data_IF_394878981584
#
_entry.id   IF_394878981584
#
_cell.length_a   1.000
_cell.length_b   1.000
_cell.length_c   1.000
_cell.angle_alpha   90.00
_cell.angle_beta   90.00
_cell.angle_gamma   90.00
#
_symmetry.space_group_name_H-M   'P 1'
#
loop_
_entity.id
_entity.type
_entity.pdbx_description
1 polymer ?
#
# COMPACT_ATOMS: atom_id res chain seq x y z
N UNK A 1 3.50 -1.22 25.27
CA UNK A 1 2.55 0.13 24.51
C UNK A 1 3.21 1.32 25.21
N UNK A 2 3.13 2.11 24.42
CA UNK A 2 4.30 3.62 24.72
C UNK A 2 4.91 3.76 23.13
N UNK A 3 4.86 4.43 22.49
CA UNK A 3 5.69 5.69 21.61
C UNK A 3 4.89 6.51 20.93
N UNK A 4 3.70 7.30 21.57
CA UNK A 4 3.44 8.43 21.12
C UNK A 4 3.49 9.41 22.17
N UNK A 5 4.53 10.12 21.65
CA UNK A 5 4.97 11.93 22.14
C UNK A 5 3.55 12.29 22.48
N UNK A 6 3.38 12.81 23.54
CA UNK A 6 2.56 13.73 24.08
C UNK A 6 2.61 15.09 23.53
N UNK A 7 2.07 15.57 22.72
CA UNK A 7 2.51 16.97 21.60
C UNK A 7 1.40 17.51 22.40
N UNK A 8 1.70 19.06 22.91
CA UNK A 8 0.62 20.34 23.24
C UNK A 8 0.29 20.61 22.29
N UNK A 9 -1.34 21.05 22.37
CA UNK A 9 -1.90 22.08 21.71
C UNK A 9 -1.29 23.19 21.17
N UNK A 10 0.01 23.63 21.87
CA UNK A 10 0.92 24.77 21.06
C UNK A 10 1.49 24.68 20.35
N UNK A 11 2.40 22.93 20.53
CA UNK A 11 3.52 22.51 19.52
C UNK A 11 3.40 22.54 17.86
N UNK A 12 4.14 23.77 17.66
CA UNK A 12 4.47 23.79 16.30
C UNK A 12 5.04 22.88 15.50
N UNK A 13 4.85 22.79 14.24
CA UNK A 13 5.22 21.55 13.12
C UNK A 13 5.30 22.36 11.96
N UNK A 14 6.43 22.36 11.35
CA UNK A 14 6.00 23.32 9.96
C UNK A 14 4.99 22.24 9.22
N UNK A 15 5.00 21.21 8.91
CA UNK A 15 3.86 20.42 8.06
C UNK A 15 2.83 19.37 8.97
N UNK A 16 1.79 19.54 8.68
CA UNK A 16 0.89 18.48 9.32
C UNK A 16 0.03 17.64 8.03
N UNK A 17 0.29 16.34 7.99
CA UNK A 17 0.05 15.35 6.74
C UNK A 17 -1.30 14.31 7.66
N UNK A 18 -2.55 14.98 7.08
CA UNK A 18 -3.85 13.72 7.42
C UNK A 18 -4.11 12.65 6.96
N UNK A 19 -3.94 11.56 7.24
CA UNK A 19 -3.75 10.54 6.95
C UNK A 19 -2.21 9.79 6.73
N UNK A 20 -1.92 8.88 7.18
CA UNK A 20 -0.46 8.12 7.39
C UNK A 20 -0.79 6.64 5.93
N UNK A 21 -1.38 6.71 4.89
CA UNK A 21 -1.29 5.94 3.78
C UNK A 21 -0.38 6.15 3.01
N UNK A 22 -0.14 5.51 1.71
CA UNK A 22 1.04 5.95 0.60
C UNK A 22 1.55 7.54 0.87
N UNK A 23 0.31 8.05 -0.09
CA UNK A 23 0.85 9.23 -0.07
C UNK A 23 1.58 10.54 1.12
N UNK A 24 0.43 10.06 2.37
CA UNK A 24 1.13 10.64 3.58
C UNK A 24 2.56 10.42 3.80
N UNK A 25 2.41 9.00 4.23
CA UNK A 25 3.93 8.52 4.34
C UNK A 25 5.05 8.79 3.14
N UNK A 26 4.63 8.62 2.15
CA UNK A 26 5.92 8.87 1.37
C UNK A 26 6.10 10.64 1.87
N UNK A 27 5.37 11.68 1.76
CA UNK A 27 5.22 12.95 2.05
C UNK A 27 5.94 13.16 3.61
N UNK A 28 5.46 12.25 4.56
CA UNK A 28 5.93 12.51 5.48
C UNK A 28 7.92 11.96 5.76
N UNK A 29 7.71 11.38 4.55
CA UNK A 29 9.64 10.85 4.76
C UNK A 29 10.42 12.11 4.42
N UNK A 30 9.69 12.13 2.89
CA UNK A 30 11.04 13.42 2.52
C UNK A 30 10.49 14.53 2.53
N UNK A 31 9.76 14.93 3.11
CA UNK A 31 9.70 16.24 4.13
C UNK A 31 10.85 16.23 5.63
N UNK A 32 10.45 14.99 6.13
CA UNK A 32 11.43 15.07 7.51
C UNK A 32 13.03 14.68 7.43
N UNK A 33 13.50 13.54 5.87
CA UNK A 33 14.59 13.99 5.36
C UNK A 33 15.48 15.36 4.81
N UNK A 34 14.19 16.17 4.80
CA UNK A 34 15.10 17.71 4.42
C UNK A 34 14.71 18.06 5.94
N UNK A 35 14.29 17.50 7.23
CA UNK A 35 14.99 18.14 8.11
C UNK A 35 13.67 19.34 8.75
N UNK A 36 12.60 18.92 8.34
CA UNK A 36 11.30 19.90 8.76
C UNK A 36 10.44 19.08 9.63
N UNK A 37 10.14 19.59 10.85
CA UNK A 37 9.18 18.84 11.62
C UNK A 37 8.05 18.68 11.32
N UNK A 38 7.47 17.28 11.05
CA UNK A 38 5.84 16.89 10.77
C UNK A 38 5.33 16.32 11.58
N UNK A 39 4.26 16.65 11.27
CA UNK A 39 3.28 15.65 12.08
C UNK A 39 2.15 15.15 11.00
N UNK A 40 2.21 13.52 11.32
CA UNK A 40 1.25 12.90 10.97
C UNK A 40 0.09 12.56 11.37
N UNK A 41 -1.15 13.15 11.29
CA UNK A 41 -2.47 12.59 11.99
C UNK A 41 -2.93 11.48 11.52
N UNK A 42 -3.30 10.35 12.26
CA UNK A 42 -3.62 9.30 11.93
C UNK A 42 -5.09 8.79 12.76
N UNK A 43 -6.04 8.32 11.64
CA UNK A 43 -7.55 8.35 12.93
C UNK A 43 -7.23 6.49 13.07
N UNK A 44 -6.82 6.18 12.82
CA UNK A 44 -6.67 4.13 13.13
C UNK A 44 -5.09 3.55 14.07
N UNK A 45 -5.08 3.03 14.63
CA UNK A 45 -4.49 2.37 15.61
C UNK A 45 -2.88 2.39 15.03
N UNK A 46 -1.68 2.33 15.44
CA UNK A 46 -0.77 1.60 15.21
C UNK A 46 -0.68 0.15 15.28
N UNK A 47 -1.16 -0.98 14.12
CA UNK A 47 -1.02 -2.72 14.73
C UNK A 47 0.83 -2.88 14.93
N UNK A 48 0.43 -3.90 15.15
CA UNK A 48 1.58 -4.70 15.53
C UNK A 48 1.14 -6.14 14.95
N UNK A 49 1.82 -7.33 14.48
CA UNK A 49 1.37 -8.66 14.01
C UNK A 49 0.24 -9.04 14.56
N UNK A 50 0.14 -9.11 15.78
CA UNK A 50 -0.65 -9.96 16.93
C UNK A 50 -1.75 -9.01 16.62
N UNK A 51 -2.24 -7.83 16.54
CA UNK A 51 -3.23 -7.05 16.47
C UNK A 51 -3.99 -7.57 15.41
N UNK A 52 -3.64 -7.98 14.32
CA UNK A 52 -4.07 -9.07 13.11
C UNK A 52 -5.31 -9.61 13.48
N UNK A 53 -5.99 -9.72 12.53
CA UNK A 53 -7.24 -10.85 12.49
C UNK A 53 -6.85 -11.93 12.10
N UNK A 54 -6.60 -12.98 12.84
CA UNK A 54 -6.66 -14.67 12.09
C UNK A 54 -7.63 -14.79 11.24
N UNK A 55 -9.35 -14.25 10.71
CA UNK A 55 -9.95 -14.48 10.18
C UNK A 55 -10.71 -13.17 10.20
N UNK A 56 -11.43 -13.22 9.18
CA UNK A 56 -12.29 -11.89 8.53
C UNK A 56 -13.41 -11.94 9.38
N UNK A 57 -13.76 -13.42 10.18
CA UNK A 57 -15.13 -13.47 11.03
C UNK A 57 -14.71 -12.92 12.46
N UNK A 58 -13.43 -12.36 12.64
CA UNK A 58 -12.91 -11.31 14.07
C UNK A 58 -13.61 -10.50 14.05
N UNK A 59 -14.75 -10.45 13.54
CA UNK A 59 -15.66 -8.56 13.02
C UNK A 59 -15.10 -7.24 13.84
N UNK A 60 -14.53 -7.70 15.83
CA UNK A 60 -14.64 -6.20 16.29
C UNK A 60 -12.56 -5.97 15.82
N UNK A 61 -11.71 -7.19 15.20
CA UNK A 61 -10.40 -6.58 15.29
C UNK A 61 -9.95 -6.49 14.00
N UNK A 62 -11.30 -7.11 12.78
CA UNK A 62 -11.48 -6.55 11.06
C UNK A 62 -11.88 -5.49 10.68
N UNK A 63 -13.53 -4.78 11.55
CA UNK A 63 -13.87 -3.90 10.43
C UNK A 63 -13.48 -2.87 11.64
N UNK A 64 -13.33 -1.37 10.64
CA UNK A 64 -13.52 -0.06 11.36
C UNK A 64 -14.62 0.17 11.26
N UNK A 65 -15.58 0.17 12.29
CA UNK A 65 -16.53 0.72 12.89
C UNK A 65 -16.70 0.96 14.40
N UNK A 66 -16.36 2.50 14.30
CA UNK A 66 -16.23 3.04 15.55
C UNK A 66 -17.55 3.26 16.28
N UNK A 67 -18.70 3.66 15.75
CA UNK A 67 -19.67 3.78 16.59
C UNK A 67 -20.53 2.61 17.31
N UNK A 68 -19.48 1.00 16.50
CA UNK A 68 -19.50 0.19 17.63
C UNK A 68 -18.85 -1.06 18.32
N UNK A 69 -17.79 0.32 18.23
CA UNK A 69 -16.51 -0.18 18.72
C UNK A 69 -15.35 -1.38 18.02
N UNK A 70 -15.94 -1.63 16.91
CA UNK A 70 -15.09 -2.25 15.88
C UNK A 70 -13.87 -1.44 15.91
N UNK A 71 -12.32 -1.30 16.08
CA UNK A 71 -11.18 -0.61 15.69
C UNK A 71 -9.96 -1.58 14.72
N UNK A 72 -10.81 -2.29 13.97
CA UNK A 72 -9.98 -3.04 13.04
C UNK A 72 -9.29 -2.79 11.76
N UNK A 73 -8.74 -3.27 11.40
CA UNK A 73 -7.80 -2.60 9.86
C UNK A 73 -8.82 -2.70 8.69
N UNK A 74 -9.69 -2.81 8.13
CA UNK A 74 -10.48 -2.64 7.03
C UNK A 74 -11.99 -1.90 7.32
N UNK A 75 -12.11 -0.72 6.67
CA UNK A 75 -13.09 0.13 6.65
C UNK A 75 -13.81 -0.02 5.55
N UNK A 76 -15.23 -0.30 5.67
CA UNK A 76 -16.20 -0.50 4.71
C UNK A 76 -17.43 0.75 4.46
N UNK A 77 -17.30 1.50 3.20
CA UNK A 77 -18.64 2.78 3.28
C UNK A 77 -19.19 2.82 1.97
N UNK A 78 -20.31 2.37 2.53
CA UNK A 78 -21.37 2.38 1.77
C UNK A 78 -21.86 3.46 0.89
N UNK A 79 -21.88 3.66 -0.05
CA UNK A 79 -22.45 4.49 -1.26
C UNK A 79 -23.44 3.92 -1.94
N UNK A 80 -24.66 4.68 -2.79
CA UNK A 80 -25.56 4.51 -3.28
C UNK A 80 -25.47 2.58 -4.23
N UNK A 81 -24.10 3.15 -5.25
CA UNK A 81 -24.00 1.51 -5.85
C UNK A 81 -22.56 1.37 -6.00
N UNK A 82 -21.81 1.98 -4.74
CA UNK A 82 -20.44 1.62 -4.39
C UNK A 82 -20.31 1.19 -3.43
N UNK A 83 -19.71 0.24 -2.60
CA UNK A 83 -18.75 0.19 -1.48
C UNK A 83 -17.23 0.28 -1.65
N UNK A 84 -16.69 1.46 -0.85
CA UNK A 84 -15.08 1.96 -0.45
C UNK A 84 -15.05 0.68 0.48
N UNK A 85 -13.44 -0.03 0.10
CA UNK A 85 -13.13 -0.53 0.85
C UNK A 85 -11.56 0.58 1.24
N UNK A 86 -10.95 0.39 2.59
CA UNK A 86 -10.45 1.39 2.66
C UNK A 86 -9.43 0.67 4.11
N UNK A 87 -8.20 0.51 4.52
CA UNK A 87 -7.39 0.99 5.50
C UNK A 87 -7.73 1.53 6.26
N UNK A 88 -7.76 1.26 7.46
CA UNK A 88 -7.79 2.50 8.99
C UNK A 88 -6.63 2.01 10.18
N UNK A 89 -6.30 3.09 10.06
CA UNK A 89 -4.91 2.53 10.72
C UNK A 89 -2.86 3.66 10.06
N UNK A 90 -2.14 2.54 11.07
CA UNK A 90 -0.89 3.46 10.45
C UNK A 90 -0.40 2.78 9.61
N UNK A 91 0.11 3.27 7.96
CA UNK A 91 -0.04 2.85 6.90
C UNK A 91 -1.33 2.97 6.51
N UNK A 92 -2.58 2.84 6.20
CA UNK A 92 -3.83 3.27 5.53
C UNK A 92 -3.99 2.39 5.13
N UNK A 93 -3.94 2.26 3.99
CA UNK A 93 -4.31 1.03 2.83
C UNK A 93 -3.57 -0.23 2.27
N UNK A 94 -2.22 0.43 2.95
CA UNK A 94 -1.09 -0.83 2.71
C UNK A 94 -1.22 -2.26 4.00
N UNK A 95 -2.54 -1.49 4.84
CA UNK A 95 -3.16 -2.66 5.98
C UNK A 95 -3.54 -3.96 5.15
N UNK A 96 -4.33 -3.41 4.45
CA UNK A 96 -5.47 -4.39 3.68
C UNK A 96 -5.36 -4.83 1.97
N UNK A 97 -4.21 -4.45 1.28
CA UNK A 97 -4.13 -4.40 -0.04
C UNK A 97 -3.13 -5.58 -0.42
N UNK A 98 -3.63 -6.04 -1.30
CA UNK A 98 -2.73 -7.25 -2.12
C UNK A 98 -1.43 -7.65 -2.41
N UNK A 99 -0.64 -6.43 -2.20
CA UNK A 99 1.36 -5.92 -2.23
C UNK A 99 1.43 -5.87 -3.95
N UNK A 100 0.17 -5.70 -5.19
CA UNK A 100 0.72 -6.01 -5.64
C UNK A 100 1.45 -4.41 -6.61
N UNK A 101 2.23 -4.77 -7.80
CA UNK A 101 2.92 -3.18 -8.01
C UNK A 101 3.26 -3.08 -9.20
N UNK A 102 2.14 -2.98 -10.46
CA UNK A 102 2.04 -3.04 -11.53
C UNK A 102 2.35 -1.30 -11.94
N UNK A 103 3.69 -1.28 -12.79
CA UNK A 103 3.51 0.23 -13.55
C UNK A 103 2.74 0.42 -14.82
N UNK A 104 1.91 1.48 -15.10
CA UNK A 104 0.73 1.51 -15.81
C UNK A 104 1.62 1.42 -17.24
N UNK A 105 0.94 0.95 -17.93
CA UNK A 105 1.55 1.56 -19.69
C UNK A 105 1.70 2.66 -20.13
N UNK A 106 2.22 2.78 -21.37
CA UNK A 106 2.30 3.95 -22.24
C UNK A 106 0.55 4.36 -22.44
N UNK A 107 -0.07 3.97 -22.54
CA UNK A 107 -1.63 3.93 -23.04
C UNK A 107 -2.01 5.40 -21.93
N UNK A 108 -2.09 4.94 -20.43
CA UNK A 108 -1.95 5.65 -19.41
C UNK A 108 -1.20 6.72 -18.85
N UNK A 109 -0.41 7.02 -19.67
CA UNK A 109 0.69 8.15 -19.63
C UNK A 109 0.25 8.91 -20.09
N UNK A 110 -0.01 8.15 -21.69
CA UNK A 110 -0.57 9.55 -22.51
C UNK A 110 -1.83 9.49 -23.35
N UNK A 111 -2.75 8.95 -21.65
CA UNK A 111 -4.29 9.56 -21.66
C UNK A 111 -4.30 11.01 -21.80
N UNK A 112 -5.38 11.56 -22.90
CA UNK A 112 -6.03 12.97 -22.93
C UNK A 112 -6.28 13.36 -22.19
N UNK A 113 -6.04 13.17 -20.66
CA UNK A 113 -6.78 13.45 -19.51
C UNK A 113 -5.93 14.48 -18.69
N UNK A 114 -4.73 13.81 -19.33
CA UNK A 114 -3.81 14.74 -18.42
C UNK A 114 -2.25 14.70 -19.13
N UNK A 115 -2.16 14.35 -20.43
CA UNK A 115 -0.98 14.10 -21.13
C UNK A 115 -0.41 15.25 -21.33
N UNK A 116 -1.45 16.42 -21.53
CA UNK A 116 -0.59 18.31 -21.75
C UNK A 116 0.04 18.51 -20.71
N UNK A 117 -0.05 17.85 -19.30
CA UNK A 117 0.33 18.82 -17.69
C UNK A 117 1.71 18.26 -17.37
N UNK A 118 2.22 17.39 -18.20
CA UNK A 118 3.88 16.99 -18.44
C UNK A 118 3.90 15.38 -19.01
N UNK A 119 5.40 15.39 -19.60
CA UNK A 119 5.49 14.17 -19.99
C UNK A 119 6.06 13.12 -18.52
N UNK A 120 4.71 12.33 -18.39
CA UNK A 120 4.73 11.95 -17.12
C UNK A 120 6.01 10.44 -17.43
N UNK A 121 5.51 10.01 -18.30
CA UNK A 121 7.00 9.11 -18.36
C UNK A 121 8.18 9.15 -17.80
N UNK A 122 8.63 10.75 -18.38
CA UNK A 122 9.69 11.11 -18.17
C UNK A 122 10.09 11.13 -16.53
N UNK A 123 8.73 12.18 -16.04
CA UNK A 123 8.62 12.73 -14.64
C UNK A 123 8.78 11.41 -13.68
N UNK A 124 7.90 10.45 -13.93
CA UNK A 124 7.49 9.27 -13.07
C UNK A 124 8.94 7.80 -13.05
N UNK A 125 9.18 8.09 -13.87
CA UNK A 125 10.26 6.45 -13.97
C UNK A 125 10.94 6.48 -12.75
N UNK A 126 11.99 7.62 -12.84
CA UNK A 126 12.65 7.35 -11.48
C UNK A 126 11.92 7.47 -9.91
N UNK A 127 10.97 7.28 -9.94
CA UNK A 127 10.09 7.37 -8.88
C UNK A 127 9.42 6.03 -8.75
N UNK A 128 8.95 5.03 -9.47
CA UNK A 128 8.86 4.18 -9.78
C UNK A 128 9.81 3.00 -9.45
N UNK A 129 11.10 3.51 -10.31
CA UNK A 129 12.14 2.57 -9.58
C UNK A 129 12.28 2.77 -8.17
N UNK A 130 12.29 4.26 -7.32
CA UNK A 130 12.75 4.54 -6.31
C UNK A 130 11.51 3.69 -5.56
N UNK A 131 10.41 3.67 -5.77
CA UNK A 131 9.83 2.93 -5.02
C UNK A 131 10.05 1.79 -5.02
N UNK A 132 9.60 0.73 -6.12
CA UNK A 132 9.80 -0.48 -6.70
C UNK A 132 10.86 -1.14 -5.34
N UNK A 133 12.30 -0.61 -5.35
CA UNK A 133 13.60 -0.57 -4.75
C UNK A 133 13.21 -0.66 -3.18
N UNK A 134 12.56 0.82 -2.69
CA UNK A 134 12.27 0.83 -1.40
C UNK A 134 11.08 -0.06 -0.79
N UNK A 135 10.67 -0.85 -1.51
CA UNK A 135 9.15 -1.50 -0.89
C UNK A 135 9.78 -3.03 -1.34
N UNK A 136 11.01 -3.39 -2.15
CA UNK A 136 11.27 -4.77 -2.24
C UNK A 136 10.33 -5.40 -2.73
N UNK A 137 9.94 -4.83 -3.99
CA UNK A 137 9.39 -5.40 -5.02
C UNK A 137 9.82 -6.69 -5.71
N UNK A 138 9.74 -8.01 -5.65
CA UNK A 138 10.08 -8.98 -6.48
C UNK A 138 8.73 -9.64 -7.31
N UNK A 139 9.08 -10.71 -8.51
CA UNK A 139 8.53 -11.07 -9.17
C UNK A 139 7.64 -12.57 -8.15
N UNK A 140 6.49 -12.47 -8.28
CA UNK A 140 6.00 -14.01 -7.45
C UNK A 140 6.33 -15.03 -7.91
N UNK A 141 7.05 -15.97 -7.60
CA UNK A 141 7.58 -17.24 -7.87
C UNK A 141 6.29 -18.54 -7.87
N UNK A 142 5.13 -17.75 -7.63
CA UNK A 142 4.08 -19.34 -7.40
C UNK A 142 3.11 -18.58 -8.47
N UNK A 143 2.93 -19.93 -9.31
CA UNK A 143 1.66 -20.11 -9.95
C UNK A 143 0.48 -20.50 -9.14
N UNK A 144 -0.72 -20.64 -9.28
CA UNK A 144 -2.12 -20.81 -8.82
C UNK A 144 -2.71 -21.48 -9.91
N UNK A 145 -3.88 -22.48 -9.58
CA UNK A 145 -4.93 -22.78 -10.74
C UNK A 145 -5.37 -21.81 -11.70
N UNK A 146 -5.65 -20.52 -10.90
CA UNK A 146 -6.28 -19.47 -11.91
C UNK A 146 -5.07 -19.24 -12.51
N UNK A 147 -3.79 -19.14 -12.60
CA UNK A 147 -2.46 -18.40 -13.15
C UNK A 147 -2.62 -19.41 -14.46
N UNK A 148 -2.57 -20.50 -14.30
CA UNK A 148 -2.76 -21.04 -15.43
C UNK A 148 -3.49 -21.26 -16.31
N UNK A 149 -5.00 -21.02 -16.03
CA UNK A 149 -6.14 -20.94 -16.69
C UNK A 149 -6.09 -19.60 -17.65
N UNK A 150 -5.61 -18.43 -16.96
CA UNK A 150 -5.24 -17.29 -17.24
C UNK A 150 -4.25 -17.36 -18.53
N UNK A 151 -2.97 -17.94 -18.22
CA UNK A 151 -2.19 -18.56 -19.54
C UNK A 151 -2.66 -19.25 -20.80
N UNK A 152 -3.79 -20.53 -20.66
CA UNK A 152 -4.51 -20.93 -21.18
C UNK A 152 -5.16 -19.88 -22.53
N UNK A 153 -5.78 -19.07 -21.64
CA UNK A 153 -6.79 -18.07 -22.38
C UNK A 153 -5.60 -16.99 -23.25
N UNK A 154 -4.75 -16.99 -22.70
CA UNK A 154 -4.13 -15.89 -23.23
C UNK A 154 -3.23 -16.47 -24.38
N UNK A 155 -3.12 -18.31 -24.54
CA UNK A 155 -2.82 -18.78 -25.77
C UNK A 155 -3.53 -18.83 -26.62
N UNK A 156 -4.85 -19.10 -25.92
CA UNK A 156 -6.09 -19.18 -27.38
C UNK A 156 -6.50 -17.71 -27.92
N UNK A 157 -5.85 -16.74 -26.90
CA UNK A 157 -5.86 -15.32 -28.08
C UNK A 157 -4.46 -14.65 -28.53
N UNK A 158 -3.53 -15.87 -28.69
CA UNK A 158 -2.18 -15.93 -29.47
C UNK A 158 -1.60 -14.12 -28.49
N UNK A 159 -1.68 -14.12 -27.44
CA UNK A 159 -1.10 -13.45 -26.48
C UNK A 159 -0.10 -13.80 -25.20
N UNK A 160 0.25 -15.30 -25.21
CA UNK A 160 1.06 -15.58 -24.09
C UNK A 160 2.46 -15.00 -23.66
N UNK A 161 2.61 -13.97 -25.01
CA UNK A 161 3.85 -13.02 -24.46
C UNK A 161 3.50 -11.91 -24.00
N UNK A 162 2.00 -11.70 -23.37
CA UNK A 162 1.64 -10.85 -22.56
C UNK A 162 1.55 -11.28 -20.84
N UNK A 163 1.70 -12.65 -20.65
CA UNK A 163 1.38 -13.10 -19.29
C UNK A 163 2.68 -13.11 -18.68
N UNK A 164 2.71 -12.82 -17.86
CA UNK A 164 3.82 -12.92 -16.31
C UNK A 164 3.78 -12.74 -15.43
N UNK A 165 4.52 -12.68 -14.33
CA UNK A 165 4.44 -13.42 -12.69
C UNK A 165 3.78 -11.62 -11.98
N UNK A 166 2.80 -11.88 -11.74
CA UNK A 166 2.61 -10.72 -10.64
C UNK A 166 3.21 -9.86 -9.81
N UNK A 167 4.47 -8.61 -9.94
CA UNK A 167 5.27 -8.19 -9.21
C UNK A 167 4.42 -7.72 -7.85
N UNK A 168 5.64 -8.05 -6.83
CA UNK A 168 4.61 -8.12 -5.16
C UNK A 168 5.82 -7.77 -4.67
N UNK A 169 5.30 -6.41 -3.37
CA UNK A 169 6.24 -6.09 -2.52
C UNK A 169 6.15 -7.76 -1.31
N UNK A 170 6.29 -8.46 -1.49
CA UNK A 170 6.30 -9.56 -0.65
C UNK A 170 7.72 -10.10 -0.15
N UNK A 171 8.39 -10.87 0.80
CA UNK A 171 9.20 -11.76 0.80
C UNK A 171 8.86 -12.87 0.93
N UNK A 172 9.43 -13.74 0.07
CA UNK A 172 9.19 -15.15 -0.40
C UNK A 172 10.17 -15.97 0.73
N UNK A 173 10.48 -15.68 2.07
CA UNK A 173 11.18 -16.65 2.63
C UNK A 173 10.75 -17.99 2.97
N UNK A 174 11.32 -18.54 4.23
CA UNK A 174 10.80 -19.43 5.34
C UNK A 174 9.80 -19.34 6.12
N UNK A 175 8.57 -19.76 6.14
CA UNK A 175 8.05 -19.19 7.41
C UNK A 175 8.48 -19.25 8.71
N UNK A 176 8.12 -18.56 9.36
CA UNK A 176 8.97 -18.30 10.62
C UNK A 176 10.43 -18.17 11.21
N UNK A 177 11.34 -18.12 9.90
CA UNK A 177 12.63 -17.83 9.90
C UNK A 177 12.69 -16.39 10.06
N UNK A 178 13.46 -15.55 10.62
CA UNK A 178 13.69 -14.32 10.59
C UNK A 178 15.31 -14.52 10.10
N UNK A 179 15.35 -14.04 9.01
CA UNK A 179 16.31 -13.50 7.90
C UNK A 179 16.81 -11.83 8.02
N UNK A 180 18.22 -11.57 8.11
CA UNK A 180 18.97 -10.24 7.81
C UNK A 180 17.42 -9.48 6.20
N UNK A 181 17.33 -7.92 6.20
CA UNK A 181 16.73 -7.88 5.72
C UNK A 181 17.43 -7.80 4.28
N UNK A 182 16.80 -8.53 3.20
CA UNK A 182 16.89 -9.06 1.79
C UNK A 182 17.24 -7.71 0.81
N UNK A 183 16.45 -6.64 0.98
CA UNK A 183 16.40 -5.73 0.24
C UNK A 183 17.47 -4.41 0.52
N UNK A 184 17.42 -3.86 1.59
CA UNK A 184 18.25 -2.90 2.21
C UNK A 184 19.53 -3.25 2.58
N UNK A 185 19.95 -4.26 3.76
CA UNK A 185 21.17 -3.93 3.75
C UNK A 185 21.50 -4.41 5.43
#
# INVERSE_FOLDING_TARGET
MKNFKEHSVDEVFDFVIVGSGFGGSVSAMRLAEKGYKVLVLERGRRYKAQDFPKTNWNIFKYLWLPAVRCFGIMGINFMDDIWLLNGSGVGGGSLVYASTHIKPGEAFFAAPEWADLADWTAELDAHYETANRMLGVTENPKFWPADHVLYDIARELDKEETFKPTPVAIFFGEPGQTVPDPFFG
#
